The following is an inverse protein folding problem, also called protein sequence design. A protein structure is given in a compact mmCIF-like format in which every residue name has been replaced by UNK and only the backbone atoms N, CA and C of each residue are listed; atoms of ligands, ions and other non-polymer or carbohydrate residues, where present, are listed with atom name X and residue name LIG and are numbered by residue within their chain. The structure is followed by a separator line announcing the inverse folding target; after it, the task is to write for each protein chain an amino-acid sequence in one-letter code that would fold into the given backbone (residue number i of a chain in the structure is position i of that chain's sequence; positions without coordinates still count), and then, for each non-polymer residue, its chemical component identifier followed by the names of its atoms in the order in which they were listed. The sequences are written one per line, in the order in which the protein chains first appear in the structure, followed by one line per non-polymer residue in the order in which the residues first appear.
data_IF_123776252350
#
_entry.id   IF_123776252350
#
_cell.length_a   1.000
_cell.length_b   1.000
_cell.length_c   1.000
_cell.angle_alpha   90.00
_cell.angle_beta   90.00
_cell.angle_gamma   90.00
#
_symmetry.space_group_name_H-M   'P 1'
#
loop_
_entity.id
_entity.type
_entity.pdbx_description
1 polymer ?
#
# COMPACT_ATOMS: atom_id res chain seq x y z
N UNK A 1 0.45 -8.71 -17.73
CA UNK A 1 1.04 -7.90 -16.90
C UNK A 1 1.07 -8.89 -15.68
N UNK A 2 1.99 -9.00 -15.27
CA UNK A 2 2.66 -9.44 -13.72
C UNK A 2 2.50 -8.17 -13.30
N UNK A 3 2.09 -7.99 -12.12
CA UNK A 3 2.86 -6.56 -11.44
C UNK A 3 3.03 -7.40 -10.35
N UNK A 4 4.43 -7.11 -9.11
CA UNK A 4 4.81 -7.19 -8.13
C UNK A 4 4.39 -6.83 -7.21
N UNK A 5 4.19 -6.95 -6.17
CA UNK A 5 3.57 -6.56 -5.05
C UNK A 5 4.30 -6.81 -3.37
N UNK A 6 4.24 -6.20 -2.50
CA UNK A 6 4.94 -6.62 -1.12
C UNK A 6 3.71 -7.12 0.11
N UNK A 7 3.51 -8.57 0.27
CA UNK A 7 3.03 -8.09 1.56
C UNK A 7 4.52 -8.46 2.65
N UNK A 8 4.58 -7.65 3.70
CA UNK A 8 5.11 -7.47 4.46
C UNK A 8 4.60 -7.20 6.33
N UNK A 9 5.06 -7.94 7.23
CA UNK A 9 4.75 -7.76 8.30
C UNK A 9 6.07 -7.86 9.12
N UNK A 10 6.88 -6.97 9.72
CA UNK A 10 8.56 -7.51 10.05
C UNK A 10 8.22 -5.93 11.49
N UNK A 11 9.43 -6.40 12.25
CA UNK A 11 9.77 -5.32 13.27
C UNK A 11 11.11 -5.29 13.89
N UNK A 12 11.98 -4.41 14.81
CA UNK A 12 13.12 -4.33 15.27
C UNK A 12 12.69 -5.41 16.20
N UNK A 13 13.86 -5.56 16.46
CA UNK A 13 13.84 -6.41 18.35
C UNK A 13 13.75 -5.58 19.54
N UNK A 14 14.26 -4.42 19.07
CA UNK A 14 13.41 -3.55 20.30
C UNK A 14 11.72 -3.07 20.36
N UNK A 15 11.13 -3.60 18.93
CA UNK A 15 9.85 -3.52 19.09
C UNK A 15 9.40 -1.98 18.96
N UNK A 16 10.80 -1.02 18.61
CA UNK A 16 10.88 0.43 18.75
C UNK A 16 10.27 0.74 17.35
N UNK A 17 10.53 -0.36 16.44
CA UNK A 17 10.38 0.41 14.56
C UNK A 17 9.39 -1.09 14.36
N UNK A 18 8.61 -1.08 13.38
CA UNK A 18 7.49 -1.77 12.72
C UNK A 18 7.60 -1.65 11.52
N UNK A 19 7.52 -2.44 10.48
CA UNK A 19 6.71 -2.36 8.90
C UNK A 19 5.69 -3.02 8.75
N UNK A 20 4.69 -2.51 7.87
CA UNK A 20 3.37 -3.17 7.73
C UNK A 20 3.95 -2.62 5.50
N UNK A 21 3.29 -3.39 4.70
CA UNK A 21 3.08 -3.36 3.33
C UNK A 21 2.09 -4.58 2.82
N UNK A 22 0.70 -3.93 2.56
CA UNK A 22 -0.04 -5.21 2.12
C UNK A 22 -0.53 -4.50 0.75
N UNK A 23 -0.50 -5.46 -0.17
CA UNK A 23 -0.87 -5.04 -1.55
C UNK A 23 -2.82 -5.63 -1.66
N UNK A 24 -3.34 -4.62 -2.63
CA UNK A 24 -4.38 -5.10 -3.04
C UNK A 24 -5.08 -4.43 -4.36
N UNK A 25 -6.10 -5.22 -4.79
CA UNK A 25 -6.70 -5.18 -5.87
C UNK A 25 -8.13 -4.68 -5.96
N UNK A 26 -8.06 -3.44 -6.64
CA UNK A 26 -9.10 -2.36 -6.19
C UNK A 26 -9.88 -2.39 -8.13
N UNK A 27 -11.44 -2.87 -8.30
CA UNK A 27 -11.68 -2.87 -9.41
C UNK A 27 -12.41 -1.45 -9.11
N UNK A 28 -13.02 -1.07 -10.80
CA UNK A 28 -13.60 -0.23 -11.28
C UNK A 28 -15.11 -0.18 -10.35
N UNK A 29 -15.26 -1.42 -10.15
CA UNK A 29 -16.87 -1.75 -9.46
C UNK A 29 -16.89 -1.25 -7.46
N UNK A 30 -15.44 -0.73 -7.42
CA UNK A 30 -15.16 -0.13 -5.54
C UNK A 30 -15.33 -1.80 -4.89
N UNK A 31 -15.31 -2.81 -5.32
CA UNK A 31 -14.66 -3.97 -5.02
C UNK A 31 -13.10 -4.09 -4.62
N UNK A 32 -12.79 -4.07 -3.25
CA UNK A 32 -11.58 -4.99 -3.54
C UNK A 32 -10.96 -6.18 -2.94
N UNK A 33 -9.97 -6.67 -3.51
CA UNK A 33 -10.06 -8.06 -3.10
C UNK A 33 -7.93 -7.87 -2.71
N UNK A 34 -7.41 -9.46 -2.35
CA UNK A 34 -6.49 -9.15 -2.08
C UNK A 34 -5.75 -9.94 -3.02
N UNK A 35 -4.28 -9.72 -3.62
CA UNK A 35 -3.62 -9.70 -4.64
C UNK A 35 -3.88 -11.78 -4.17
N UNK A 36 -4.24 -12.77 -5.19
CA UNK A 36 -4.43 -14.05 -5.15
C UNK A 36 -3.06 -14.23 -6.21
N UNK A 37 -2.22 -14.59 -6.29
CA UNK A 37 -0.86 -15.25 -7.16
C UNK A 37 -0.13 -15.79 -6.27
N UNK A 38 1.42 -16.25 -7.43
CA UNK A 38 2.60 -16.80 -7.44
C UNK A 38 3.52 -15.55 -5.99
N UNK A 39 3.58 -16.44 -4.35
CA UNK A 39 3.97 -15.95 -3.62
C UNK A 39 5.24 -16.66 -2.89
N UNK A 40 6.46 -16.01 -3.28
CA UNK A 40 7.98 -15.88 -3.31
C UNK A 40 8.69 -15.23 -1.45
N UNK A 41 8.75 -16.09 -0.41
CA UNK A 41 9.20 -15.64 0.53
C UNK A 41 10.38 -14.54 0.16
N UNK A 42 10.54 -13.69 1.30
CA UNK A 42 11.52 -12.11 0.61
C UNK A 42 12.69 -12.50 2.14
N UNK A 43 13.78 -11.69 2.47
CA UNK A 43 14.30 -11.21 3.50
C UNK A 43 13.64 -9.99 4.10
N UNK A 44 13.07 -9.85 5.24
CA UNK A 44 12.05 -8.68 6.22
C UNK A 44 13.28 -7.66 6.02
N UNK A 45 12.50 -6.70 5.65
CA UNK A 45 13.07 -5.20 6.55
C UNK A 45 13.53 -5.31 8.10
N UNK A 46 13.35 -5.50 8.60
CA UNK A 46 13.16 -6.17 10.47
C UNK A 46 13.29 -7.23 10.46
N UNK A 47 14.48 -7.63 11.90
CA UNK A 47 14.49 -8.45 11.89
C UNK A 47 13.97 -9.74 12.79
N UNK A 48 12.60 -9.35 12.98
CA UNK A 48 11.41 -10.39 13.13
C UNK A 48 10.61 -9.85 12.59
N UNK A 49 9.70 -10.90 11.78
CA UNK A 49 8.20 -11.17 10.97
C UNK A 49 8.61 -11.98 9.57
N UNK A 50 8.06 -11.66 8.67
CA UNK A 50 7.80 -11.80 7.59
C UNK A 50 7.14 -11.11 6.26
N UNK A 51 7.85 -11.75 5.08
CA UNK A 51 8.11 -10.75 3.67
C UNK A 51 7.67 -11.70 2.61
N UNK A 52 7.04 -11.39 1.75
CA UNK A 52 6.52 -11.74 0.67
C UNK A 52 6.37 -10.94 -0.16
N UNK A 53 7.25 -11.38 -1.54
CA UNK A 53 6.64 -10.84 -3.09
C UNK A 53 5.37 -11.67 -3.95
N UNK A 54 4.45 -11.31 -4.51
CA UNK A 54 3.22 -11.51 -4.37
C UNK A 54 2.97 -11.37 -6.14
N UNK A 55 3.45 -12.37 -7.16
CA UNK A 55 3.43 -12.03 -8.41
C UNK A 55 1.68 -12.20 -8.87
N UNK A 56 1.14 -11.18 -9.55
CA UNK A 56 -0.05 -11.26 -9.83
C UNK A 56 -0.44 -10.57 -11.02
N UNK A 57 -1.79 -11.33 -11.76
CA UNK A 57 -2.33 -10.56 -12.85
C UNK A 57 -2.76 -9.91 -12.77
N UNK A 58 -3.04 -8.54 -13.36
CA UNK A 58 -4.34 -7.72 -12.24
C UNK A 58 -4.89 -7.41 -13.74
N UNK A 59 -6.32 -7.89 -13.53
CA UNK A 59 -7.50 -7.28 -14.56
C UNK A 59 -7.47 -6.18 -15.37
N UNK A 60 -7.85 -6.22 -16.53
CA UNK A 60 -7.88 -4.37 -17.14
C UNK A 60 -8.56 -3.54 -16.58
N UNK A 61 -9.89 -3.55 -15.62
CA UNK A 61 -10.81 -2.79 -15.32
C UNK A 61 -10.41 -2.99 -13.71
N UNK A 62 -9.23 -2.95 -13.08
CA UNK A 62 -8.82 -3.08 -12.10
C UNK A 62 -7.23 -2.55 -11.77
N UNK A 63 -6.85 -1.87 -10.73
CA UNK A 63 -5.95 -1.25 -10.33
C UNK A 63 -5.06 -2.05 -9.10
N UNK A 64 -3.67 -2.08 -9.06
CA UNK A 64 -3.01 -2.69 -8.05
C UNK A 64 -2.70 -1.38 -7.15
N UNK A 65 -2.23 -1.64 -6.04
CA UNK A 65 -2.29 -0.82 -4.75
C UNK A 65 -1.78 -1.39 -3.99
N UNK A 66 -0.35 -1.00 -3.31
CA UNK A 66 0.56 -1.08 -2.79
C UNK A 66 0.31 0.30 -1.04
N UNK A 67 0.02 -0.68 -0.54
CA UNK A 67 0.50 0.51 0.70
C UNK A 67 1.37 -0.07 1.73
N UNK A 68 2.48 1.08 2.23
CA UNK A 68 3.01 0.68 2.97
C UNK A 68 3.13 1.60 4.05
N UNK A 69 3.61 0.92 5.12
CA UNK A 69 3.24 1.70 6.56
C UNK A 69 4.61 1.52 7.40
N UNK A 70 4.98 2.63 8.05
CA UNK A 70 6.54 2.59 8.94
C UNK A 70 6.00 2.82 10.30
N UNK A 71 6.56 2.41 11.58
CA UNK A 71 6.42 2.33 13.09
C UNK A 71 7.89 2.86 13.06
N UNK A 72 7.75 4.73 13.54
CA UNK A 72 9.08 5.34 13.61
C UNK A 72 9.05 4.86 15.18
N UNK A 73 10.47 5.15 15.70
CA UNK A 73 11.05 5.35 17.43
C UNK A 73 9.74 6.09 17.91
N UNK A 74 9.54 7.05 17.93
CA UNK A 74 8.19 7.93 18.68
C UNK A 74 6.92 7.45 18.58
N UNK A 75 6.96 6.56 18.05
CA UNK A 75 5.30 5.50 18.26
C UNK A 75 4.64 6.18 16.93
N UNK A 76 5.28 7.14 15.82
CA UNK A 76 4.38 7.62 14.87
C UNK A 76 4.53 6.77 13.61
N UNK A 77 3.44 6.54 13.33
CA UNK A 77 3.35 6.23 11.63
C UNK A 77 2.91 7.11 10.60
N UNK A 78 3.94 6.50 9.22
CA UNK A 78 3.93 7.05 8.73
C UNK A 78 3.66 6.57 7.54
N UNK A 79 3.34 6.25 6.11
CA UNK A 79 3.45 5.59 5.11
C UNK A 79 2.78 6.15 3.75
N UNK A 80 2.56 4.98 2.89
CA UNK A 80 2.68 5.81 1.32
C UNK A 80 1.48 5.17 0.65
N UNK A 81 0.78 5.45 0.02
CA UNK A 81 0.27 4.35 -0.66
C UNK A 81 0.26 4.56 -2.49
N UNK A 82 0.92 3.39 -3.15
CA UNK A 82 0.67 3.69 -4.62
C UNK A 82 -0.35 3.13 -5.34
N UNK A 83 -0.62 3.67 -6.47
CA UNK A 83 -2.01 2.95 -7.30
C UNK A 83 -0.98 2.70 -8.63
N UNK A 84 -1.02 1.57 -8.91
CA UNK A 84 -0.56 1.14 -10.46
C UNK A 84 -2.15 0.42 -11.13
N UNK A 85 -1.55 1.06 -12.32
CA UNK A 85 -2.66 0.25 -13.69
C UNK A 85 -2.08 -1.37 -13.80
N UNK A 86 -2.91 -1.85 -14.60
CA UNK A 86 -2.82 -3.15 -14.93
C UNK A 86 -1.04 -4.09 -15.80
N UNK A 87 -0.98 -2.82 -16.41
CA UNK A 87 0.50 -2.90 -16.79
C UNK A 87 1.72 -2.74 -15.72
N UNK A 88 1.42 -2.17 -14.55
CA UNK A 88 2.40 -1.80 -13.59
C UNK A 88 3.38 -0.39 -13.34
N UNK A 89 2.26 0.45 -14.69
CA UNK A 89 3.01 1.77 -14.50
C UNK A 89 2.06 1.96 -13.01
N UNK A 90 3.25 3.63 -12.20
CA UNK A 90 2.49 4.05 -11.22
C UNK A 90 1.71 5.11 -11.81
N UNK A 91 0.41 5.08 -11.38
CA UNK A 91 -0.81 6.06 -11.64
C UNK A 91 -0.59 7.04 -10.66
N UNK A 92 -0.38 6.80 -9.47
CA UNK A 92 -0.58 8.05 -8.22
C UNK A 92 -0.48 7.44 -7.03
N UNK A 93 0.77 8.60 -6.41
CA UNK A 93 1.54 7.81 -5.01
C UNK A 93 0.78 9.10 -4.13
N UNK A 94 0.59 8.80 -2.93
CA UNK A 94 0.19 9.66 -1.94
C UNK A 94 0.96 9.25 -0.61
N UNK A 95 1.51 10.39 0.38
CA UNK A 95 2.01 10.48 1.13
C UNK A 95 0.96 10.22 2.73
N UNK A 96 1.14 9.65 3.44
CA UNK A 96 0.54 9.60 4.90
C UNK A 96 1.23 10.34 6.11
N UNK A 97 1.11 11.13 6.75
CA UNK A 97 1.76 11.50 7.90
C UNK A 97 1.01 12.80 8.67
N UNK A 98 1.21 12.68 9.89
CA UNK A 98 0.53 13.26 11.08
C UNK A 98 -1.20 13.13 10.17
N UNK A 99 -1.94 11.91 10.10
CA UNK A 99 -2.96 12.03 9.57
C UNK A 99 -3.64 12.74 8.84
N UNK A 100 -2.41 13.10 7.98
CA UNK A 100 -2.62 13.42 7.33
C UNK A 100 -2.55 13.22 5.07
N UNK A 101 -2.91 13.12 4.07
CA UNK A 101 -2.73 12.11 3.50
C UNK A 101 -2.57 13.42 2.32
N UNK A 102 -1.40 13.77 1.53
CA UNK A 102 -0.85 14.08 0.62
C UNK A 102 -0.32 13.60 -0.88
N UNK A 103 -0.89 13.78 -1.83
CA UNK A 103 -0.21 13.79 -3.57
C UNK A 103 1.41 13.96 -3.30
N UNK A 104 1.64 12.99 -3.65
CA UNK A 104 3.48 12.85 -3.73
C UNK A 104 3.58 13.22 -5.45
N UNK A 105 3.55 12.10 -6.83
CA UNK A 105 3.54 12.03 -7.87
C UNK A 105 2.11 11.52 -8.41
N UNK A 106 1.96 11.88 -9.50
CA UNK A 106 0.86 10.81 -10.33
C UNK A 106 -0.37 11.89 -10.29
N UNK A 107 -1.75 11.12 -11.18
CA UNK A 107 -2.18 11.76 -11.45
C UNK A 107 -3.96 11.87 -9.95
N UNK A 108 -4.31 13.06 -9.85
CA UNK A 108 -5.41 13.31 -8.67
C UNK A 108 -6.23 12.70 -9.25
N UNK A 109 -6.64 12.07 -10.47
CA UNK A 109 -8.25 11.74 -10.94
C UNK A 109 -7.82 10.20 -10.14
N UNK A 110 -7.01 9.39 -10.06
CA UNK A 110 -7.17 8.03 -9.03
C UNK A 110 -7.44 8.04 -7.57
N UNK A 111 -7.45 9.47 -6.78
CA UNK A 111 -7.98 9.89 -5.58
C UNK A 111 -8.93 9.01 -5.14
N UNK A 112 -9.97 8.78 -5.41
CA UNK A 112 -11.01 7.82 -5.46
C UNK A 112 -10.35 6.46 -5.00
N UNK A 113 -9.66 5.78 -5.28
CA UNK A 113 -8.71 4.20 -5.03
C UNK A 113 -7.98 4.59 -3.69
N UNK A 114 -7.00 5.58 -3.13
CA UNK A 114 -6.90 5.63 -2.15
C UNK A 114 -7.94 6.00 -1.05
N UNK A 115 -8.90 6.97 -1.53
CA UNK A 115 -10.00 6.95 -0.45
C UNK A 115 -10.62 5.43 0.37
N UNK A 116 -10.56 4.76 -0.98
CA UNK A 116 -11.74 3.85 -0.67
C UNK A 116 -10.59 2.68 0.37
N UNK A 117 -9.16 2.72 0.12
CA UNK A 117 -8.38 1.55 0.63
C UNK A 117 -8.52 2.26 2.21
N UNK A 118 -8.28 3.76 2.28
CA UNK A 118 -8.31 4.49 3.78
C UNK A 118 -9.52 3.68 4.18
N UNK A 119 -10.79 4.13 3.46
CA UNK A 119 -12.10 3.54 4.35
C UNK A 119 -12.37 1.81 4.88
N UNK A 120 -11.81 1.02 3.76
CA UNK A 120 -11.75 -0.15 3.89
C UNK A 120 -10.91 -0.84 5.21
N UNK A 121 -9.64 0.08 5.61
CA UNK A 121 -8.78 -0.42 6.57
C UNK A 121 -8.68 0.39 7.86
N UNK A 122 -9.71 1.26 7.56
CA UNK A 122 -10.14 2.21 8.73
C UNK A 122 -9.08 3.08 9.29
N UNK A 123 -7.76 3.36 8.18
CA UNK A 123 -6.71 4.92 8.58
C UNK A 123 -7.22 5.91 9.23
N UNK A 124 -6.77 5.88 9.93
CA UNK A 124 -7.39 7.65 10.91
C UNK A 124 -6.73 8.46 9.91
N UNK A 125 -7.63 9.80 9.42
CA UNK A 125 -7.43 10.36 8.89
C UNK A 125 -7.71 11.57 8.99
N UNK A 126 -7.51 12.96 9.37
CA UNK A 126 -7.87 14.44 9.79
C UNK A 126 -7.72 15.32 8.22
N UNK A 127 -7.46 15.52 7.46
CA UNK A 127 -7.55 15.84 5.97
C UNK A 127 -6.43 15.01 4.68
N UNK A 128 -6.92 15.60 3.77
CA UNK A 128 -6.83 14.54 2.10
C UNK A 128 -6.28 16.07 1.80
N UNK A 129 -5.02 16.12 0.94
CA UNK A 129 -4.74 17.29 0.08
C UNK A 129 -4.33 16.58 -1.02
N UNK A 130 -5.23 15.96 -1.79
CA UNK A 130 -4.92 15.09 -3.14
C UNK A 130 -5.17 15.72 -4.09
N UNK A 131 -6.31 16.79 -4.44
CA UNK A 131 -6.56 17.28 -5.43
C UNK A 131 -5.65 18.08 -6.01
#
# INVERSE_FOLDING_TARGET
MVVKLIEELSKSKSKRHAIRRMGFIVKETCEIERPRGRSIPIKPLYAQGEAHEVYVNIPPDAYAVQLIMIKCLRNRVKGCIEVFSSDGRLLLRVKYQKFKVRKSVGDSKYSWIVDKIIKHLKIPVRRMNIK
#
